data_IF_502283824842
#
_entry.id   IF_502283824842
#
_cell.length_a   1.000
_cell.length_b   1.000
_cell.length_c   1.000
_cell.angle_alpha   90.00
_cell.angle_beta   90.00
_cell.angle_gamma   90.00
#
_symmetry.space_group_name_H-M   'P 1'
#
loop_
_entity.id
_entity.type
_entity.pdbx_description
1 polymer ?
#
# COMPACT_ATOMS: atom_id res chain seq x y z
N UNK A 1 -2.73 13.24 -6.47
CA UNK A 1 -3.21 12.22 -6.73
C UNK A 1 -3.81 11.43 -7.85
N UNK A 2 -4.43 12.23 -8.32
CA UNK A 2 -5.56 11.44 -9.62
C UNK A 2 -4.80 10.57 -10.63
N UNK A 3 -3.17 10.37 -10.89
CA UNK A 3 -2.72 9.38 -11.26
C UNK A 3 -2.69 8.42 -10.85
N UNK A 4 -1.97 8.39 -9.70
CA UNK A 4 -1.87 6.97 -8.68
C UNK A 4 -3.31 6.63 -8.85
N UNK A 5 -4.20 7.10 -8.15
CA UNK A 5 -5.71 6.82 -7.77
C UNK A 5 -6.31 5.91 -9.51
N UNK A 6 -6.12 6.26 -10.60
CA UNK A 6 -5.81 5.71 -11.91
C UNK A 6 -5.23 4.68 -11.70
N UNK A 7 -4.10 4.59 -11.38
CA UNK A 7 -3.01 3.38 -11.50
C UNK A 7 -3.64 2.33 -10.59
N UNK A 8 -4.31 2.90 -9.85
CA UNK A 8 -4.93 1.27 -8.94
C UNK A 8 -6.06 0.50 -9.45
N UNK A 9 -6.67 1.26 -10.37
CA UNK A 9 -7.69 0.81 -11.16
C UNK A 9 -7.05 0.08 -12.36
N UNK A 10 -6.24 0.51 -13.06
CA UNK A 10 -5.45 -0.28 -13.89
C UNK A 10 -5.04 -1.33 -13.46
N UNK A 11 -4.38 -1.27 -12.46
CA UNK A 11 -3.40 -2.16 -12.44
C UNK A 11 -4.24 -3.17 -11.53
N UNK A 12 -5.73 -3.29 -11.11
CA UNK A 12 -6.59 -3.91 -9.79
C UNK A 12 -6.09 -5.17 -10.53
N UNK A 13 -6.19 -5.97 -11.32
CA UNK A 13 -5.92 -7.18 -11.70
C UNK A 13 -4.57 -7.97 -11.22
N UNK A 14 -3.90 -6.98 -11.23
CA UNK A 14 -2.32 -7.59 -10.99
C UNK A 14 -1.70 -7.24 -12.39
N UNK A 15 -0.25 -7.76 -12.06
CA UNK A 15 0.93 -7.04 -12.70
C UNK A 15 2.04 -8.05 -12.72
N UNK A 16 2.65 -8.48 -13.47
CA UNK A 16 4.07 -9.41 -13.20
C UNK A 16 5.03 -8.46 -13.12
N UNK A 17 6.21 -8.59 -12.27
CA UNK A 17 7.37 -7.16 -12.13
C UNK A 17 8.38 -8.65 -11.93
N UNK A 18 9.41 -7.62 -11.79
CA UNK A 18 11.06 -8.57 -11.78
C UNK A 18 11.96 -7.92 -10.62
N UNK A 19 12.41 -8.69 -9.52
CA UNK A 19 13.00 -7.75 -8.78
C UNK A 19 14.32 -9.04 -8.52
N UNK A 20 15.63 -8.83 -8.63
CA UNK A 20 16.81 -8.96 -8.90
C UNK A 20 17.08 -10.34 -9.84
N UNK A 21 16.12 -10.12 -10.68
CA UNK A 21 16.35 -11.54 -11.19
C UNK A 21 15.45 -12.43 -11.17
N UNK A 22 14.65 -12.64 -10.06
CA UNK A 22 13.45 -13.06 -9.45
C UNK A 22 12.33 -12.64 -10.10
N UNK A 23 11.39 -13.58 -10.69
CA UNK A 23 9.70 -12.84 -11.12
C UNK A 23 9.08 -12.94 -10.03
N UNK A 24 7.62 -12.46 -10.00
CA UNK A 24 7.32 -12.11 -8.68
C UNK A 24 6.67 -11.44 -9.28
N UNK A 25 5.05 -11.82 -8.59
CA UNK A 25 3.65 -11.20 -9.24
C UNK A 25 2.81 -10.84 -8.17
N UNK A 26 2.43 -9.26 -8.52
CA UNK A 26 1.13 -8.69 -7.47
C UNK A 26 -0.39 -9.69 -8.72
N UNK A 27 -0.74 -10.10 -7.69
CA UNK A 27 -2.02 -10.88 -8.22
C UNK A 27 -3.43 -9.72 -8.26
N UNK A 28 -3.40 -8.46 -7.36
CA UNK A 28 -4.46 -7.47 -7.17
C UNK A 28 -3.98 -6.77 -6.52
N UNK A 29 -4.62 -5.51 -7.28
CA UNK A 29 -4.44 -4.01 -6.35
C UNK A 29 -5.92 -3.60 -5.80
N UNK A 30 -6.15 -3.28 -4.96
CA UNK A 30 -7.20 -2.75 -4.11
C UNK A 30 -7.34 -1.83 -3.54
N UNK A 31 -8.16 -0.49 -3.76
CA UNK A 31 -8.24 0.47 -2.67
C UNK A 31 -8.81 0.47 -1.18
N UNK A 32 -8.68 1.02 -0.05
CA UNK A 32 -9.36 0.47 1.06
C UNK A 32 -9.64 2.08 1.64
N UNK A 33 -9.90 1.97 2.91
CA UNK A 33 -10.25 3.48 3.68
C UNK A 33 -8.67 4.10 3.73
N UNK A 34 -8.65 5.38 3.36
CA UNK A 34 -7.63 6.53 3.67
C UNK A 34 -7.58 6.87 4.45
N UNK A 35 -6.34 6.90 5.50
CA UNK A 35 -6.17 7.93 6.41
C UNK A 35 -6.72 9.22 6.29
N UNK A 36 -7.37 9.85 7.28
CA UNK A 36 -8.01 11.29 7.20
C UNK A 36 -6.87 12.20 7.85
N UNK A 37 -6.87 13.39 7.57
CA UNK A 37 -6.24 14.53 8.31
C UNK A 37 -5.23 15.12 7.13
N UNK A 38 -5.33 14.57 5.69
CA UNK A 38 -4.40 15.18 4.63
C UNK A 38 -5.18 15.66 3.42
N UNK A 39 -4.73 16.70 2.51
CA UNK A 39 -5.04 17.54 2.15
C UNK A 39 -5.97 16.12 0.59
N UNK A 40 -4.88 14.78 0.54
CA UNK A 40 -5.19 14.06 -0.47
C UNK A 40 -4.85 12.69 0.25
N UNK A 41 -5.49 11.35 0.14
CA UNK A 41 -4.64 10.37 0.86
C UNK A 41 -5.39 8.98 -0.34
N UNK A 42 -4.99 8.10 -0.32
CA UNK A 42 -4.86 7.18 -1.19
C UNK A 42 -4.15 5.77 -0.35
N UNK A 43 -5.14 4.56 0.05
CA UNK A 43 -4.56 3.62 0.86
C UNK A 43 -5.49 2.27 -0.06
N UNK A 44 -4.18 1.30 -0.31
CA UNK A 44 -4.18 0.35 -0.95
C UNK A 44 -3.57 -1.11 -0.42
N UNK A 45 -4.11 -1.99 -1.01
CA UNK A 45 -3.73 -3.46 -0.15
C UNK A 45 -3.15 -3.90 -1.57
N UNK A 46 -1.76 -4.72 -1.89
CA UNK A 46 -1.70 -5.30 -3.26
C UNK A 46 -0.89 -6.71 -2.30
N UNK A 47 -1.59 -7.70 -3.25
CA UNK A 47 -1.81 -9.51 -3.05
C UNK A 47 -0.50 -9.47 -3.76
N UNK A 48 0.73 -9.65 -3.27
CA UNK A 48 2.05 -10.35 -3.47
C UNK A 48 2.35 -12.25 -3.56
N UNK A 49 2.42 -12.53 -4.64
CA UNK A 49 3.12 -13.76 -4.90
C UNK A 49 4.25 -14.14 -5.15
N UNK A 50 5.34 -14.69 -4.10
CA UNK A 50 6.84 -14.74 -3.93
C UNK A 50 6.98 -16.19 -3.12
N UNK A 51 5.85 -17.01 -3.69
CA UNK A 51 5.64 -18.73 -3.06
C UNK A 51 4.53 -18.82 -1.99
N UNK A 52 3.82 -17.53 -2.04
CA UNK A 52 2.98 -17.74 -0.78
C UNK A 52 2.25 -16.28 -0.74
N UNK A 53 0.87 -16.44 -1.07
CA UNK A 53 0.38 -15.27 -1.27
C UNK A 53 0.04 -14.23 -0.37
N UNK A 54 0.49 -13.56 0.02
CA UNK A 54 0.79 -12.47 1.13
C UNK A 54 0.10 -11.19 0.66
N UNK A 55 -1.06 -10.41 1.78
CA UNK A 55 -1.16 -8.55 1.39
C UNK A 55 0.44 -8.11 2.06
N UNK A 56 0.52 -6.59 1.19
CA UNK A 56 1.47 -5.85 1.38
C UNK A 56 0.02 -4.63 1.17
N UNK A 57 -0.08 -3.54 2.60
CA UNK A 57 -0.48 -2.61 2.51
C UNK A 57 -0.15 -1.23 2.30
N UNK A 58 -0.25 -0.49 1.51
CA UNK A 58 0.40 0.89 1.84
C UNK A 58 -0.64 2.13 1.60
N UNK A 59 -0.44 3.50 2.25
CA UNK A 59 -1.18 4.64 2.14
C UNK A 59 0.09 5.49 1.82
N UNK A 60 -0.54 6.47 0.96
CA UNK A 60 0.20 7.99 -0.24
C UNK A 60 -0.61 8.84 0.52
N UNK A 61 0.03 9.69 0.85
CA UNK A 61 -0.82 11.24 1.25
C UNK A 61 -0.33 12.28 0.83
N UNK A 62 -0.95 13.48 0.29
CA UNK A 62 -0.43 14.68 0.31
C UNK A 62 -0.91 15.71 1.40
N UNK A 63 0.30 16.46 2.09
CA UNK A 63 -0.19 17.59 3.05
C UNK A 63 0.88 18.76 2.17
N UNK A 64 0.20 19.59 1.52
CA UNK A 64 0.77 21.29 0.87
C UNK A 64 1.48 20.31 -0.31
N UNK A 65 2.75 20.44 -0.02
CA UNK A 65 3.48 20.16 -1.37
C UNK A 65 4.63 18.79 -0.91
N UNK A 66 3.72 18.40 0.57
CA UNK A 66 4.64 17.50 1.02
C UNK A 66 3.87 15.79 0.42
N UNK A 67 4.92 15.02 -0.03
CA UNK A 67 4.29 13.91 -0.21
C UNK A 67 4.70 12.47 0.11
N UNK A 68 4.32 11.79 1.66
CA UNK A 68 4.38 10.74 2.07
C UNK A 68 3.88 9.66 1.71
N UNK A 69 4.81 8.19 1.47
CA UNK A 69 4.64 7.10 1.11
C UNK A 69 4.56 6.39 2.11
N UNK A 70 3.90 5.93 2.78
CA UNK A 70 3.90 4.32 3.87
C UNK A 70 3.24 3.10 3.59
N UNK A 71 4.25 2.27 3.35
CA UNK A 71 4.38 0.74 3.10
C UNK A 71 4.48 0.14 4.67
N UNK A 72 3.45 -0.66 4.74
CA UNK A 72 3.81 -1.62 6.09
C UNK A 72 3.49 -2.85 5.56
N UNK A 73 4.08 -3.72 5.92
CA UNK A 73 4.86 -5.40 5.60
C UNK A 73 4.82 -6.04 7.03
N UNK A 74 3.83 -6.82 7.59
CA UNK A 74 3.65 -7.90 8.40
C UNK A 74 4.36 -8.82 8.04
N UNK A 75 5.64 -9.25 8.64
CA UNK A 75 6.16 -10.65 8.70
C UNK A 75 6.29 -11.73 8.87
N UNK A 76 4.73 -11.73 9.75
CA UNK A 76 3.95 -13.25 10.24
C UNK A 76 3.09 -13.38 9.32
N UNK A 77 2.53 -12.23 8.93
CA UNK A 77 1.27 -12.25 7.44
C UNK A 77 1.83 -12.66 6.40
N UNK A 78 3.27 -12.40 5.97
CA UNK A 78 4.02 -12.98 4.82
C UNK A 78 4.34 -14.15 4.83
N UNK A 79 5.08 -14.94 6.02
CA UNK A 79 5.00 -16.47 6.08
C UNK A 79 3.52 -17.41 6.14
N UNK A 80 2.62 -16.75 6.56
CA UNK A 80 1.34 -17.47 6.71
C UNK A 80 0.24 -17.59 5.81
N UNK A 81 0.41 -16.00 4.99
CA UNK A 81 -0.18 -15.55 4.03
C UNK A 81 -2.12 -15.01 4.68
N UNK A 82 -1.71 -14.93 5.99
CA UNK A 82 -3.01 -14.18 6.45
C UNK A 82 -2.92 -12.31 6.47
N UNK A 83 -3.80 -12.12 6.30
CA UNK A 83 -4.39 -10.60 6.30
C UNK A 83 -3.83 -9.90 7.78
N UNK A 84 -3.85 -8.48 7.81
CA UNK A 84 -3.44 -7.85 9.06
C UNK A 84 -4.27 -6.60 8.83
N UNK A 85 -4.56 -5.89 10.32
CA UNK A 85 -4.76 -4.82 10.15
C UNK A 85 -4.26 -3.55 9.71
N UNK A 86 -3.91 -2.63 9.10
CA UNK A 86 -3.24 -1.52 8.99
C UNK A 86 -3.04 -0.38 10.19
N UNK A 87 -1.82 -0.19 10.21
CA UNK A 87 -0.86 0.75 11.83
C UNK A 87 -1.27 1.66 11.67
N UNK A 88 -3.15 2.13 11.52
CA UNK A 88 -3.35 3.62 11.95
C UNK A 88 -2.73 4.42 12.70
N UNK A 89 -2.73 3.75 14.06
CA UNK A 89 -2.11 4.68 15.01
C UNK A 89 -0.42 5.28 14.27
N UNK A 90 0.19 4.75 14.16
CA UNK A 90 1.31 4.73 13.85
C UNK A 90 1.30 6.02 12.56
N UNK A 91 0.64 6.08 11.74
CA UNK A 91 0.52 6.87 10.29
C UNK A 91 -0.31 8.32 10.60
N UNK A 92 -1.79 8.24 11.45
CA UNK A 92 -2.05 9.14 12.34
C UNK A 92 -0.75 10.21 13.31
N UNK A 93 0.00 9.32 14.00
CA UNK A 93 1.27 10.10 14.49
C UNK A 93 2.56 10.80 13.75
N UNK A 94 2.73 10.02 12.36
CA UNK A 94 3.58 10.49 10.92
C UNK A 94 2.57 11.87 10.63
N UNK A 95 1.67 12.10 10.72
CA UNK A 95 0.60 12.73 9.92
C UNK A 95 0.55 14.16 10.61
N UNK A 96 0.67 13.88 11.85
CA UNK A 96 0.75 14.57 12.97
C UNK A 96 1.52 15.96 12.59
N UNK A 97 3.19 15.11 12.34
CA UNK A 97 4.32 15.98 12.15
C UNK A 97 4.30 16.72 10.90
N UNK A 98 3.26 16.81 10.07
CA UNK A 98 3.70 17.35 8.65
C UNK A 98 3.14 18.75 8.61
N UNK A 99 2.92 19.29 9.53
CA UNK A 99 3.02 20.85 9.72
C UNK A 99 0.89 20.72 9.69
#
# INVERSE_FOLDING_TARGET
MKDLDAAVGKCAAGFSYTVTGTKSDALKVTKTAAPEGADEALALTTTVDAGLKAPMKAVVVRKGSTVVYVPAVNFASASTGKDYDFPTEIIDAQLAKLG
#
